data_IF_179298654926
#
_entry.id   IF_179298654926
#
_cell.length_a   1.000
_cell.length_b   1.000
_cell.length_c   1.000
_cell.angle_alpha   90.00
_cell.angle_beta   90.00
_cell.angle_gamma   90.00
#
_symmetry.space_group_name_H-M   'P 1'
#
loop_
_entity.id
_entity.type
_entity.pdbx_description
1 polymer ?
#
# COMPACT_ATOMS: atom_id res chain seq x y z
N UNK A 1 18.81 6.76 -2.15
CA UNK A 1 17.58 6.70 -1.93
C UNK A 1 16.82 5.96 -0.10
N UNK A 2 15.78 6.90 0.54
CA UNK A 2 15.91 6.37 1.45
C UNK A 2 14.23 5.79 1.90
N UNK A 3 14.21 4.94 0.87
CA UNK A 3 12.98 4.24 1.08
C UNK A 3 13.71 2.51 0.70
N UNK A 4 13.27 1.57 1.22
CA UNK A 4 13.75 0.18 1.24
C UNK A 4 11.95 -0.46 1.33
N UNK A 5 11.76 -1.50 0.41
CA UNK A 5 10.85 -2.05 -0.49
C UNK A 5 11.39 -3.31 -0.35
N UNK A 6 10.89 -4.63 0.17
CA UNK A 6 10.55 -5.93 0.26
C UNK A 6 9.36 -6.44 0.10
N UNK A 7 9.30 -7.82 -0.93
CA UNK A 7 8.06 -8.27 -1.74
C UNK A 7 8.25 -9.38 -0.91
N UNK A 8 7.08 -10.29 -0.22
CA UNK A 8 6.84 -11.43 0.54
C UNK A 8 5.26 -11.73 0.03
N UNK A 9 5.34 -13.34 -0.19
CA UNK A 9 3.77 -14.05 0.18
C UNK A 9 3.22 -14.35 1.17
N UNK A 10 2.13 -14.04 1.23
CA UNK A 10 1.65 -14.60 2.48
C UNK A 10 0.30 -15.60 1.97
N UNK A 11 0.19 -16.59 1.77
CA UNK A 11 -0.95 -17.56 1.91
C UNK A 11 -1.45 -17.17 -0.23
N UNK A 12 -0.85 -16.43 -1.00
CA UNK A 12 -1.30 -16.24 -1.93
C UNK A 12 -1.49 -14.69 -2.00
N UNK A 13 -0.83 -14.14 -1.36
CA UNK A 13 -1.38 -12.51 -1.10
C UNK A 13 -0.03 -12.12 -0.76
N UNK A 14 0.61 -11.08 -1.70
CA UNK A 14 1.48 -10.44 -1.56
C UNK A 14 1.62 -8.76 -0.51
N UNK A 15 2.29 -8.96 -0.14
CA UNK A 15 2.90 -7.66 0.84
C UNK A 15 4.03 -6.88 0.70
N UNK A 16 4.22 -5.94 0.67
CA UNK A 16 4.90 -5.48 0.14
C UNK A 16 5.48 -4.39 1.69
N UNK A 17 6.47 -4.54 2.05
CA UNK A 17 6.93 -4.05 3.14
C UNK A 17 7.88 -2.70 3.00
N UNK A 18 7.29 -1.48 3.21
CA UNK A 18 7.93 -0.51 3.10
C UNK A 18 8.65 0.76 4.25
N UNK A 19 9.54 0.44 3.98
CA UNK A 19 10.41 1.13 5.64
C UNK A 19 11.26 2.81 5.18
N UNK A 20 11.22 3.80 5.76
CA UNK A 20 11.90 5.27 5.26
C UNK A 20 11.03 5.93 4.63
N UNK A 21 11.63 7.07 3.77
CA UNK A 21 10.68 7.80 3.18
C UNK A 21 10.07 7.78 1.95
N UNK A 22 8.92 8.03 1.90
CA UNK A 22 7.74 8.09 0.52
C UNK A 22 7.73 9.22 0.23
N UNK A 23 8.51 9.88 -0.71
CA UNK A 23 8.60 11.36 -0.99
C UNK A 23 8.41 11.31 -2.47
N UNK A 24 8.25 12.34 -3.18
CA UNK A 24 8.47 12.57 -4.37
C UNK A 24 9.75 12.13 -4.95
N UNK A 25 9.97 11.90 -6.31
CA UNK A 25 11.16 11.44 -6.54
C UNK A 25 11.61 10.05 -6.22
N UNK A 26 12.92 9.10 -6.74
CA UNK A 26 13.65 8.02 -6.70
C UNK A 26 12.46 7.40 -5.62
N UNK A 27 12.31 7.94 -4.50
CA UNK A 27 11.42 7.13 -3.55
C UNK A 27 9.71 6.58 -4.43
N UNK A 28 8.93 7.44 -4.52
CA UNK A 28 7.77 7.11 -5.10
C UNK A 28 8.05 6.50 -6.33
N UNK A 29 9.09 7.03 -7.06
CA UNK A 29 9.06 5.96 -8.95
C UNK A 29 9.44 4.62 -8.42
N UNK A 30 9.99 3.88 -7.55
CA UNK A 30 10.91 3.02 -6.79
C UNK A 30 9.51 1.94 -6.17
N UNK A 31 8.64 2.63 -5.63
CA UNK A 31 7.14 2.18 -4.99
C UNK A 31 6.39 1.77 -6.32
N UNK A 32 6.63 2.79 -7.30
CA UNK A 32 5.66 2.28 -8.59
C UNK A 32 5.58 1.32 -9.23
N UNK A 33 7.20 1.75 -9.90
CA UNK A 33 7.55 0.01 -10.14
C UNK A 33 7.46 -1.07 -9.95
N UNK A 34 7.99 -1.33 -8.75
CA UNK A 34 7.40 -2.39 -7.85
C UNK A 34 6.23 -3.07 -7.73
N UNK A 35 5.35 -1.83 -7.49
CA UNK A 35 3.81 -2.78 -7.53
C UNK A 35 3.34 -2.66 -8.58
N UNK A 36 3.77 -1.69 -9.92
CA UNK A 36 3.18 -1.91 -10.90
C UNK A 36 3.40 -3.48 -11.57
N UNK A 37 4.52 -3.96 -11.29
CA UNK A 37 5.59 -5.46 -12.21
C UNK A 37 4.12 -5.91 -10.95
N UNK A 38 3.66 -6.23 -9.89
CA UNK A 38 3.34 -7.27 -9.18
C UNK A 38 1.73 -7.16 -9.86
N UNK A 39 1.04 -6.09 -9.84
CA UNK A 39 -0.44 -6.00 -10.53
C UNK A 39 -0.65 -7.25 -11.03
N UNK A 40 -0.30 -7.07 -12.82
CA UNK A 40 -0.78 -8.01 -13.47
C UNK A 40 -0.72 -9.71 -12.73
N UNK A 41 -0.20 -10.42 -11.86
CA UNK A 41 -0.57 -11.34 -11.52
C UNK A 41 -0.94 -11.62 -10.20
N UNK A 42 -0.91 -10.36 -9.56
CA UNK A 42 -1.52 -10.40 -8.10
C UNK A 42 -2.49 -9.38 -7.82
N UNK A 43 -4.08 -10.40 -7.56
CA UNK A 43 -5.10 -9.48 -7.42
C UNK A 43 -5.50 -8.93 -5.97
N UNK A 44 -4.62 -9.40 -5.18
CA UNK A 44 -4.39 -9.30 -3.73
C UNK A 44 -3.09 -8.84 -3.10
N UNK A 45 -3.15 -7.45 -2.99
CA UNK A 45 -1.60 -6.75 -2.73
C UNK A 45 -2.06 -6.14 -0.91
N UNK A 46 -1.16 -6.22 0.07
CA UNK A 46 -1.20 -5.31 1.36
C UNK A 46 -0.27 -4.57 1.31
N UNK A 47 -0.08 -3.35 1.02
CA UNK A 47 0.90 -2.36 1.27
C UNK A 47 1.60 -1.95 3.20
N UNK A 48 2.34 -2.32 3.52
CA UNK A 48 3.01 -2.58 4.91
C UNK A 48 3.30 -1.37 5.31
N UNK A 49 2.87 -0.22 5.85
CA UNK A 49 3.39 1.14 5.70
C UNK A 49 3.65 1.86 7.47
N UNK A 50 4.25 0.66 8.26
CA UNK A 50 4.10 0.65 9.77
C UNK A 50 6.03 1.33 9.71
N UNK A 51 6.72 1.30 8.44
CA UNK A 51 8.08 1.63 8.82
C UNK A 51 8.02 2.86 8.30
N UNK A 52 7.29 3.32 7.31
CA UNK A 52 7.28 4.25 6.68
C UNK A 52 7.40 5.82 8.16
N UNK A 53 8.44 6.51 7.88
CA UNK A 53 8.34 7.65 8.82
C UNK A 53 7.94 9.20 7.80
N UNK A 54 8.09 9.44 6.72
CA UNK A 54 7.72 10.51 6.43
C UNK A 54 6.90 9.90 5.02
N UNK A 55 6.10 11.20 4.71
CA UNK A 55 5.41 10.86 3.48
C UNK A 55 4.79 12.44 2.95
N UNK A 56 4.99 12.57 1.71
CA UNK A 56 4.65 14.31 0.83
C UNK A 56 4.07 13.73 -0.26
N UNK A 57 3.58 14.84 -0.98
CA UNK A 57 2.05 14.68 -1.62
C UNK A 57 2.36 13.84 -2.70
N UNK A 58 3.28 13.97 -3.55
CA UNK A 58 4.30 12.98 -4.00
C UNK A 58 4.05 11.46 -3.99
N UNK A 59 4.41 10.75 -2.51
CA UNK A 59 4.17 9.86 -2.39
C UNK A 59 2.60 9.45 -2.15
N UNK A 60 2.12 10.86 -1.48
CA UNK A 60 0.40 10.06 -1.41
C UNK A 60 -0.02 10.07 -2.94
N UNK A 61 0.21 10.78 -3.92
CA UNK A 61 -0.24 10.46 -4.96
C UNK A 61 0.37 9.24 -5.90
N UNK A 62 1.30 8.52 -5.68
CA UNK A 62 1.59 7.31 -5.87
C UNK A 62 1.03 6.33 -5.33
N UNK A 63 0.53 6.79 -4.00
CA UNK A 63 -0.41 5.35 -3.34
C UNK A 63 -1.59 5.42 -4.34
N UNK A 64 -2.26 6.28 -4.09
CA UNK A 64 -3.59 6.76 -5.22
C UNK A 64 -3.62 6.06 -6.67
N UNK A 65 -2.28 6.29 -7.43
CA UNK A 65 -2.12 5.85 -8.75
C UNK A 65 -2.27 4.19 -8.21
N UNK A 66 -1.35 4.27 -7.62
CA UNK A 66 -1.44 2.06 -7.44
C UNK A 66 -2.62 1.52 -7.25
N UNK A 67 -3.58 2.13 -6.06
CA UNK A 67 -4.77 1.63 -5.76
C UNK A 67 -5.34 1.80 -6.92
N UNK A 68 -5.76 2.75 -7.57
CA UNK A 68 -6.45 3.16 -9.20
C UNK A 68 -5.75 1.67 -10.07
N UNK A 69 -4.80 1.60 -10.35
CA UNK A 69 -4.29 0.67 -11.39
C UNK A 69 -4.57 -0.58 -10.95
N UNK A 70 -4.42 -0.96 -9.63
CA UNK A 70 -4.55 -2.61 -9.51
C UNK A 70 -6.18 -2.45 -9.63
N UNK A 71 -7.22 -1.84 -9.26
CA UNK A 71 -8.59 -2.09 -9.50
C UNK A 71 -9.15 -1.94 -11.12
N UNK A 72 -8.38 -0.56 -11.52
CA UNK A 72 -8.80 -1.39 -13.14
C UNK A 72 -8.10 -2.72 -13.92
N UNK A 73 -7.06 -3.31 -13.08
CA UNK A 73 -6.21 -4.92 -13.11
C UNK A 73 -7.54 -5.33 -12.60
N UNK A 74 -8.26 -5.13 -11.79
CA UNK A 74 -9.49 -6.30 -11.02
C UNK A 74 -9.09 -7.11 -9.98
N UNK A 75 -7.97 -5.83 -9.43
CA UNK A 75 -7.46 -6.34 -8.03
C UNK A 75 -7.34 -5.14 -7.04
N UNK A 76 -7.22 -5.48 -5.61
CA UNK A 76 -7.31 -4.73 -4.64
C UNK A 76 -5.76 -4.34 -4.13
N UNK A 77 -5.56 -3.23 -3.82
CA UNK A 77 -4.25 -2.64 -2.40
C UNK A 77 -4.88 -2.40 -1.14
N UNK A 78 -4.66 -3.15 -0.33
CA UNK A 78 -4.46 -2.23 1.08
C UNK A 78 -3.89 -1.96 1.88
N UNK A 79 -3.95 -1.13 2.63
CA UNK A 79 -3.14 -0.59 3.24
C UNK A 79 -2.88 -1.19 5.30
N UNK A 80 -1.53 -1.17 5.52
CA UNK A 80 -1.93 -1.96 6.70
C UNK A 80 -0.67 -0.85 7.57
N UNK A 81 -1.15 -1.00 8.81
CA UNK A 81 -0.03 -0.63 9.83
C UNK A 81 0.53 1.06 9.82
N UNK A 82 -0.79 1.78 8.74
CA UNK A 82 -0.12 3.26 9.42
C UNK A 82 0.30 3.68 10.53
N UNK A 83 1.51 4.64 10.11
CA UNK A 83 1.98 5.57 11.37
C UNK A 83 0.85 6.78 11.79
N UNK A 84 0.68 7.57 12.73
CA UNK A 84 0.18 8.53 12.97
C UNK A 84 0.20 9.81 11.67
N UNK A 85 1.55 9.77 11.30
CA UNK A 85 2.02 10.89 10.33
C UNK A 85 1.34 10.24 8.85
N UNK A 86 1.02 8.84 8.60
CA UNK A 86 0.53 8.83 7.19
C UNK A 86 -0.63 8.61 7.12
N UNK A 87 -1.56 8.15 8.43
CA UNK A 87 -2.88 8.47 8.85
C UNK A 87 -3.22 9.65 9.02
N UNK A 88 -2.72 10.83 9.65
CA UNK A 88 -3.07 12.04 9.60
C UNK A 88 -3.68 12.51 8.34
N UNK A 89 -2.14 12.41 7.63
CA UNK A 89 -2.41 12.70 5.84
C UNK A 89 -3.71 12.91 4.93
N UNK A 90 -3.71 10.95 5.42
CA UNK A 90 -4.61 10.70 4.48
C UNK A 90 -6.45 11.47 5.52
N UNK A 91 -5.93 11.43 6.69
CA UNK A 91 -7.13 12.02 7.01
C UNK A 91 -7.55 13.19 6.92
N UNK A 92 -6.63 14.44 6.63
CA UNK A 92 -6.34 15.90 5.97
C UNK A 92 -6.58 15.84 4.71
N UNK A 93 -6.61 14.65 3.99
CA UNK A 93 -6.60 14.70 2.34
C UNK A 93 -7.64 13.87 2.08
N UNK A 94 -8.73 13.35 2.85
CA UNK A 94 -9.75 12.95 3.07
C UNK A 94 -10.05 11.63 2.00
N UNK A 95 -8.49 11.22 2.19
CA UNK A 95 -7.99 9.73 1.12
C UNK A 95 -8.55 8.55 2.21
N UNK A 96 -8.71 8.54 3.35
CA UNK A 96 -8.94 7.29 4.31
C UNK A 96 -10.43 6.57 3.79
N UNK A 97 -11.47 7.69 2.99
CA UNK A 97 -12.17 6.84 2.40
C UNK A 97 -11.77 6.11 0.94
N UNK A 98 -11.03 6.69 0.21
CA UNK A 98 -10.76 6.18 -0.74
C UNK A 98 -9.92 4.52 -0.55
N UNK A 99 -8.83 4.40 0.12
CA UNK A 99 -8.69 2.96 0.90
C UNK A 99 -9.14 1.97 1.43
N UNK A 100 -8.74 1.09 1.87
CA UNK A 100 -8.76 0.11 3.04
C UNK A 100 -7.98 -0.37 3.70
N UNK A 101 -8.11 0.63 4.99
CA UNK A 101 -6.56 0.67 5.93
C UNK A 101 -7.32 -0.15 7.10
N UNK A 102 -6.53 -0.96 7.74
CA UNK A 102 -6.07 -1.80 8.58
C UNK A 102 -5.10 -1.55 9.64
N UNK A 103 -5.61 -1.98 11.01
CA UNK A 103 -4.41 -1.43 11.81
C UNK A 103 -2.98 -2.50 12.01
N UNK A 104 -3.11 -3.53 11.35
CA UNK A 104 -1.95 -4.17 11.15
C UNK A 104 -2.17 -5.59 10.18
N UNK A 105 -1.08 -5.87 9.62
CA UNK A 105 -0.64 -6.83 8.31
C UNK A 105 -2.21 -8.18 8.62
N UNK A 106 -2.18 -8.24 10.09
CA UNK A 106 -3.08 -9.78 10.02
C UNK A 106 -4.63 -9.57 10.09
N UNK A 107 -5.05 -8.36 10.14
CA UNK A 107 -6.01 -7.38 9.76
C UNK A 107 -6.75 -7.43 8.32
N UNK A 108 -5.33 -6.64 7.39
CA UNK A 108 -5.56 -6.90 6.34
C UNK A 108 -5.56 -8.23 5.45
N UNK A 109 -4.87 -9.00 5.81
CA UNK A 109 -5.00 -10.26 5.21
C UNK A 109 -6.09 -11.16 5.34
N UNK A 110 -6.63 -10.64 6.91
CA UNK A 110 -7.77 -11.46 7.06
C UNK A 110 -9.09 -11.19 6.46
N UNK A 111 -8.95 -9.72 5.85
CA UNK A 111 -10.14 -8.82 5.35
C UNK A 111 -10.10 -9.27 3.70
N UNK A 112 -8.90 -9.92 3.03
CA UNK A 112 -8.77 -10.73 1.43
C UNK A 112 -9.77 -12.12 1.65
N UNK A 113 -9.02 -12.74 2.94
CA UNK A 113 -9.61 -14.37 3.04
C UNK A 113 -10.92 -14.52 3.38
N UNK A 114 -11.46 -13.30 4.30
CA UNK A 114 -13.13 -13.06 4.14
C UNK A 114 -13.99 -12.96 3.11
N UNK A 115 -13.23 -12.45 2.05
CA UNK A 115 -14.22 -12.00 1.01
C UNK A 115 -14.12 -13.00 0.13
N UNK A 116 -13.30 -13.86 0.24
CA UNK A 116 -13.17 -15.19 -0.68
C UNK A 116 -13.83 -16.48 -0.13
N UNK A 117 -13.64 -16.19 1.24
CA UNK A 117 -14.69 -17.43 2.09
C UNK A 117 -16.54 -17.14 1.82
N UNK A 118 -16.93 -16.08 1.39
CA UNK A 118 -18.15 -15.16 1.21
C UNK A 118 -18.79 -16.14 -0.04
#
# INVERSE_FOLDING_TARGET
MELRLSVRNADGIVVVDCAGRLVFGEEAASLRETVKKLIPENKRIVLNLGDVTYIDSGGLGTLVALYTTARNAGGTIKLASLTKRVGDLLQVTKLLTVFEVYDNEKQALDSFRKGEAA
#
